data_IF_702966616984
#
_entry.id   IF_702966616984
#
_cell.length_a   1.000
_cell.length_b   1.000
_cell.length_c   1.000
_cell.angle_alpha   90.00
_cell.angle_beta   90.00
_cell.angle_gamma   90.00
#
_symmetry.space_group_name_H-M   'P 1'
#
loop_
_entity.id
_entity.type
_entity.pdbx_description
1 polymer ?
#
# COMPACT_ATOMS: atom_id res chain seq x y z
N UNK A 1 -9.32 -25.43 -2.42
CA UNK A 1 -7.88 -24.56 -2.38
C UNK A 1 -7.18 -24.31 -0.76
N UNK A 2 -8.35 -23.76 0.08
CA UNK A 2 -7.77 -23.76 0.98
C UNK A 2 -7.54 -25.01 2.21
N UNK A 3 -8.12 -26.22 2.03
CA UNK A 3 -7.91 -27.45 2.36
C UNK A 3 -6.23 -27.97 2.15
N UNK A 4 -5.58 -27.46 0.97
CA UNK A 4 -4.55 -28.28 0.77
C UNK A 4 -3.50 -26.86 1.24
N UNK A 5 -3.97 -25.80 0.96
CA UNK A 5 -2.96 -24.23 1.85
C UNK A 5 -2.85 -24.63 3.27
N UNK A 6 -3.83 -25.33 4.18
CA UNK A 6 -4.14 -25.11 5.46
C UNK A 6 -4.08 -26.82 6.02
N UNK A 7 -2.72 -26.87 6.09
CA UNK A 7 -2.57 -28.77 6.67
C UNK A 7 -3.43 -28.75 8.05
N UNK A 8 -3.63 -27.92 8.59
CA UNK A 8 -4.16 -28.18 10.51
C UNK A 8 -5.35 -27.77 10.16
N UNK A 9 -6.34 -28.66 10.83
CA UNK A 9 -8.02 -28.64 11.04
C UNK A 9 -8.13 -27.12 11.68
N UNK A 10 -7.36 -26.91 12.72
CA UNK A 10 -7.65 -25.29 13.57
C UNK A 10 -7.77 -24.42 12.15
N UNK A 11 -6.39 -24.24 11.59
CA UNK A 11 -6.67 -23.21 10.58
C UNK A 11 -7.60 -23.27 9.42
N UNK A 12 -8.12 -24.26 9.33
CA UNK A 12 -9.40 -23.93 8.25
C UNK A 12 -10.55 -24.24 9.07
N UNK A 13 -10.60 -24.22 10.39
CA UNK A 13 -12.23 -24.11 10.88
C UNK A 13 -12.18 -22.42 11.33
N UNK A 14 -11.18 -21.50 11.49
CA UNK A 14 -10.95 -20.30 11.74
C UNK A 14 -11.36 -19.88 10.39
N UNK A 15 -10.85 -20.27 9.14
CA UNK A 15 -11.41 -19.85 7.82
C UNK A 15 -12.61 -19.74 7.46
N UNK A 16 -13.29 -21.36 7.94
CA UNK A 16 -14.34 -21.29 7.84
C UNK A 16 -15.31 -20.47 8.42
N UNK A 17 -15.33 -20.27 9.94
CA UNK A 17 -16.06 -19.46 10.89
C UNK A 17 -16.01 -17.86 10.23
N UNK A 18 -14.78 -17.22 9.07
CA UNK A 18 -14.74 -16.06 9.11
C UNK A 18 -15.78 -15.85 7.85
N UNK A 19 -16.55 -15.02 7.83
CA UNK A 19 -17.24 -14.43 6.79
C UNK A 19 -16.68 -14.25 5.36
N UNK A 20 -17.29 -14.14 4.07
CA UNK A 20 -17.13 -14.36 2.75
C UNK A 20 -15.85 -14.91 2.57
N UNK A 21 -16.07 -16.57 2.79
CA UNK A 21 -15.26 -17.69 2.70
C UNK A 21 -14.59 -17.66 1.14
N UNK A 22 -16.51 -17.88 0.20
CA UNK A 22 -16.15 -18.46 -0.86
C UNK A 22 -15.47 -16.94 -1.94
N UNK A 23 -15.45 -15.53 -1.43
CA UNK A 23 -14.77 -14.74 -2.44
C UNK A 23 -13.19 -14.68 -1.88
N UNK A 24 -12.84 -15.02 -0.24
CA UNK A 24 -11.72 -14.80 -0.41
C UNK A 24 -10.75 -15.80 -0.55
N UNK A 25 -11.51 -17.35 -0.94
CA UNK A 25 -10.66 -18.72 -1.75
C UNK A 25 -10.68 -18.22 -3.28
N UNK A 26 -12.03 -17.47 -4.05
CA UNK A 26 -11.55 -17.30 -5.11
C UNK A 26 -10.41 -16.61 -5.53
N UNK A 27 -10.48 -15.61 -4.95
CA UNK A 27 -9.30 -14.68 -4.91
C UNK A 27 -7.68 -15.25 -4.55
N UNK A 28 -7.73 -15.84 -3.25
CA UNK A 28 -6.33 -16.61 -3.33
C UNK A 28 -6.13 -17.94 -4.60
N UNK A 29 -7.10 -18.11 -4.91
CA UNK A 29 -6.88 -19.13 -6.01
C UNK A 29 -6.29 -18.23 -7.43
N UNK A 30 -7.00 -16.97 -7.53
CA UNK A 30 -6.34 -16.35 -8.98
C UNK A 30 -5.23 -16.14 -8.49
N UNK A 31 -4.92 -15.64 -7.26
CA UNK A 31 -3.60 -15.33 -7.06
C UNK A 31 -2.23 -16.77 -7.34
N UNK A 32 -2.96 -17.75 -6.78
CA UNK A 32 -1.99 -18.87 -6.78
C UNK A 32 -2.02 -19.07 -8.40
N UNK A 33 -2.79 -19.07 -8.98
CA UNK A 33 -2.72 -19.29 -10.90
C UNK A 33 -1.78 -18.41 -11.14
N UNK A 34 -1.32 -17.20 -10.56
CA UNK A 34 -0.97 -16.00 -10.97
C UNK A 34 0.91 -16.60 -10.29
N UNK A 35 1.24 -17.54 -10.44
CA UNK A 35 2.12 -18.34 -9.60
C UNK A 35 2.59 -17.53 -8.05
N UNK A 36 1.86 -16.90 -7.43
CA UNK A 36 1.88 -16.69 -6.09
C UNK A 36 2.39 -17.99 -5.10
N UNK A 37 3.09 -17.76 -4.48
CA UNK A 37 4.04 -18.83 -3.80
C UNK A 37 3.39 -19.06 -2.27
N UNK A 38 3.44 -20.06 -1.67
CA UNK A 38 2.50 -20.85 -0.85
C UNK A 38 2.84 -20.07 0.20
N UNK A 39 3.52 -19.84 0.92
CA UNK A 39 4.15 -18.86 2.10
C UNK A 39 3.16 -17.59 1.82
N UNK A 40 3.16 -17.11 0.77
CA UNK A 40 3.02 -15.81 0.30
C UNK A 40 1.34 -15.75 0.62
N UNK A 41 0.37 -17.00 0.05
CA UNK A 41 -0.49 -17.31 0.12
C UNK A 41 -1.40 -17.13 1.76
N UNK A 42 -0.56 -18.32 2.44
CA UNK A 42 -0.91 -18.28 3.55
C UNK A 42 -0.96 -17.68 4.65
N UNK A 43 0.11 -16.19 4.17
CA UNK A 43 0.00 -15.04 5.02
C UNK A 43 -1.20 -14.20 5.12
N UNK A 44 -1.19 -14.39 3.31
CA UNK A 44 -2.60 -13.41 3.01
C UNK A 44 -3.59 -14.14 3.51
N UNK A 45 -4.19 -15.44 3.14
CA UNK A 45 -5.35 -16.09 3.79
C UNK A 45 -5.35 -15.67 4.72
N UNK A 46 -4.69 -15.90 6.22
CA UNK A 46 -4.61 -15.18 7.63
C UNK A 46 -5.09 -13.56 7.62
N UNK A 47 -4.48 -12.90 6.97
CA UNK A 47 -4.62 -11.44 7.21
C UNK A 47 -6.18 -11.03 6.63
N UNK A 48 -6.58 -11.51 4.97
CA UNK A 48 -7.69 -11.40 5.09
C UNK A 48 -8.95 -11.93 5.61
N UNK A 49 -8.99 -13.04 7.15
CA UNK A 49 -9.94 -13.45 8.38
C UNK A 49 -10.04 -11.41 8.90
N UNK A 50 -9.12 -11.01 9.24
CA UNK A 50 -8.47 -9.95 10.08
C UNK A 50 -9.43 -8.63 9.27
N UNK A 51 -8.96 -8.78 7.77
CA UNK A 51 -9.72 -7.76 6.88
C UNK A 51 -11.09 -8.04 7.10
N UNK A 52 -11.71 -8.94 6.90
CA UNK A 52 -13.35 -9.15 6.53
C UNK A 52 -14.06 -8.92 8.03
N UNK A 53 -13.22 -9.11 9.22
CA UNK A 53 -13.76 -9.18 10.54
C UNK A 53 -13.25 -7.39 10.86
N UNK A 54 -12.35 -6.87 10.77
CA UNK A 54 -12.38 -5.56 11.18
C UNK A 54 -13.07 -4.38 10.42
N UNK A 55 -13.18 -5.24 9.03
CA UNK A 55 -14.13 -4.05 8.26
C UNK A 55 -15.72 -4.81 8.33
N UNK A 56 -16.22 -5.21 9.26
CA UNK A 56 -17.33 -5.90 9.96
C UNK A 56 -18.34 -6.17 8.39
N UNK A 57 -17.94 -6.85 7.40
CA UNK A 57 -18.01 -7.48 6.20
C UNK A 57 -18.73 -8.93 6.23
N UNK A 58 -19.88 -9.16 6.32
CA UNK A 58 -20.69 -9.93 5.94
C UNK A 58 -21.50 -10.62 4.56
N UNK A 59 -20.88 -9.20 3.63
CA UNK A 59 -21.61 -9.73 2.19
C UNK A 59 -20.53 -8.26 1.66
N UNK A 60 -20.26 -9.31 0.61
CA UNK A 60 -19.21 -7.61 -0.23
C UNK A 60 -19.83 -6.35 -0.45
N UNK A 61 -19.33 -5.62 -0.11
CA UNK A 61 -19.60 -4.17 0.12
C UNK A 61 -18.43 -2.92 -0.80
N UNK A 62 -18.76 -1.80 -1.29
CA UNK A 62 -17.99 -0.60 -1.69
C UNK A 62 -17.12 0.01 0.04
N UNK A 63 -15.91 -0.18 -0.21
CA UNK A 63 -15.16 0.45 1.20
C UNK A 63 -14.13 1.10 0.62
N UNK A 64 -13.98 2.34 1.27
CA UNK A 64 -13.06 3.56 1.31
C UNK A 64 -11.73 3.12 1.61
N UNK A 65 -10.53 4.07 1.00
CA UNK A 65 -9.24 4.29 1.54
C UNK A 65 -9.69 4.18 2.63
N UNK A 66 -10.26 5.19 3.44
CA UNK A 66 -9.81 5.93 4.68
C UNK A 66 -10.61 4.52 5.98
N UNK A 67 -11.59 4.10 5.87
CA UNK A 67 -12.37 3.10 6.17
C UNK A 67 -11.14 1.73 6.46
N UNK A 68 -10.51 1.46 5.32
CA UNK A 68 -8.93 0.31 5.57
C UNK A 68 -8.02 0.94 6.12
N UNK A 69 -7.79 2.37 6.24
CA UNK A 69 -6.75 2.98 7.08
C UNK A 69 -6.78 3.24 8.82
N UNK A 70 -8.37 3.20 8.98
CA UNK A 70 -9.19 3.21 10.20
C UNK A 70 -8.66 1.77 10.79
N UNK A 71 -9.32 1.03 9.99
CA UNK A 71 -9.49 -0.55 10.11
C UNK A 71 -7.92 -1.08 10.84
N UNK A 72 -6.89 -0.52 9.95
CA UNK A 72 -5.55 -1.08 10.05
C UNK A 72 -5.13 -0.52 11.50
N UNK A 73 -5.32 0.43 11.60
CA UNK A 73 -4.45 1.48 12.80
C UNK A 73 -5.41 0.40 14.18
N UNK A 74 -6.92 0.18 13.75
CA UNK A 74 -7.23 -0.57 14.98
C UNK A 74 -6.16 -1.90 15.05
N UNK A 75 -6.22 -2.50 14.30
CA UNK A 75 -5.24 -3.78 13.91
C UNK A 75 -3.75 -3.87 14.53
N UNK A 76 -3.03 -2.64 14.24
CA UNK A 76 -1.86 -2.39 14.57
C UNK A 76 -2.05 -2.08 16.08
N UNK A 77 -3.45 -1.41 17.22
CA UNK A 77 -3.37 -1.83 18.19
C UNK A 77 -3.83 -2.96 19.04
N UNK A 78 -5.19 -3.50 18.50
CA UNK A 78 -4.68 -5.08 19.30
C UNK A 78 -3.49 -5.63 19.27
N UNK A 79 -2.44 -5.82 18.54
CA UNK A 79 -1.72 -6.12 18.18
C UNK A 79 0.10 -6.24 18.70
N UNK A 80 -0.23 -4.79 19.32
CA UNK A 80 0.95 -3.99 20.23
C UNK A 80 0.32 -4.57 22.47
N UNK A 81 -1.04 -4.86 21.74
CA UNK A 81 -1.71 -5.40 23.12
C UNK A 81 -1.31 -6.68 23.50
N UNK A 82 -1.38 -7.69 22.08
CA UNK A 82 -1.25 -8.84 22.37
C UNK A 82 0.48 -9.35 22.75
N UNK A 83 0.56 -9.93 23.69
CA UNK A 83 2.29 -10.57 23.79
C UNK A 83 3.10 -11.67 23.24
N UNK A 84 1.70 -12.16 23.08
CA UNK A 84 2.19 -13.24 21.78
C UNK A 84 1.89 -13.00 20.50
N UNK A 85 1.79 -11.83 20.20
CA UNK A 85 2.00 -11.59 18.69
C UNK A 85 3.56 -11.83 18.09
N UNK A 86 3.66 -12.83 17.30
CA UNK A 86 4.76 -13.42 16.90
C UNK A 86 4.81 -11.88 15.74
N UNK A 87 6.21 -11.79 15.22
CA UNK A 87 6.10 -10.30 14.71
C UNK A 87 6.02 -10.75 12.86
N UNK A 88 5.73 -11.30 12.31
CA UNK A 88 5.93 -12.04 11.03
C UNK A 88 4.47 -11.41 10.47
N UNK A 89 4.62 -10.28 9.78
CA UNK A 89 3.29 -9.57 9.16
C UNK A 89 2.76 -8.80 9.15
N UNK A 90 2.10 -8.76 10.50
CA UNK A 90 1.57 -8.09 11.35
C UNK A 90 1.72 -6.78 11.16
N UNK A 91 2.09 -6.09 10.35
CA UNK A 91 1.75 -4.47 10.18
C UNK A 91 0.41 -4.06 9.50
N UNK A 92 0.25 -2.41 10.03
CA UNK A 92 -1.07 -2.30 9.48
C UNK A 92 -0.52 -1.87 7.92
N UNK A 93 0.80 -2.06 7.57
CA UNK A 93 1.03 -1.98 6.16
C UNK A 93 0.57 -2.84 5.31
N UNK A 94 0.54 -4.37 5.84
CA UNK A 94 0.36 -5.49 5.72
C UNK A 94 -1.38 -6.01 5.22
N UNK A 95 -2.35 -5.45 6.60
CA UNK A 95 -3.78 -5.09 6.61
C UNK A 95 -3.93 -4.42 5.30
N UNK A 96 -3.54 -3.04 4.96
CA UNK A 96 -3.73 -2.45 4.05
C UNK A 96 -3.75 -2.69 2.62
N UNK A 97 -2.59 -3.55 2.75
CA UNK A 97 -1.85 -3.83 1.00
C UNK A 97 -3.16 -5.09 0.76
N UNK A 98 -3.48 -6.02 1.74
CA UNK A 98 -4.44 -6.82 1.73
C UNK A 98 -5.74 -7.04 1.15
N UNK A 99 -6.08 -6.25 2.37
CA UNK A 99 -7.36 -5.33 1.90
C UNK A 99 -7.86 -4.59 0.49
N UNK A 100 -7.12 -3.67 0.15
CA UNK A 100 -6.69 -2.96 -1.37
C UNK A 100 -6.48 -4.33 -2.10
N UNK A 101 -5.60 -5.34 -2.26
CA UNK A 101 -5.92 -6.11 -3.13
C UNK A 101 -6.99 -6.73 -3.53
N UNK A 102 -7.45 -7.26 -2.22
CA UNK A 102 -8.93 -8.44 -2.78
C UNK A 102 -10.08 -7.27 -2.82
N UNK A 103 -10.32 -6.08 -2.05
CA UNK A 103 -11.28 -5.14 -2.77
C UNK A 103 -11.17 -4.77 -3.87
N UNK A 104 -10.06 -4.20 -5.19
CA UNK A 104 -9.44 -4.09 -6.02
C UNK A 104 -9.95 -5.48 -6.45
N UNK A 105 -9.74 -6.64 -6.97
CA UNK A 105 -9.91 -8.00 -7.29
C UNK A 105 -11.55 -7.86 -7.41
N UNK A 106 -12.26 -7.87 -6.43
CA UNK A 106 -13.99 -7.41 -6.40
C UNK A 106 -14.47 -6.50 -7.01
N UNK A 107 -13.86 -5.12 -7.26
CA UNK A 107 -14.45 -4.08 -8.16
C UNK A 107 -15.27 -3.56 -6.42
N UNK A 108 -14.72 -3.75 -5.27
CA UNK A 108 -15.19 -3.23 -3.86
C UNK A 108 -14.10 -1.86 -3.19
N UNK A 109 -12.90 -1.62 -3.93
CA UNK A 109 -12.58 -0.36 -3.51
C UNK A 109 -12.78 1.15 -3.90
N UNK A 110 -13.39 1.86 -3.43
CA UNK A 110 -13.82 2.86 -3.65
C UNK A 110 -12.62 3.86 -4.21
N UNK A 111 -13.39 4.54 -5.73
CA UNK A 111 -11.50 5.40 -6.23
C UNK A 111 -11.24 6.41 -4.91
N UNK A 112 -9.75 6.65 -4.77
CA UNK A 112 -9.71 8.06 -3.49
C UNK A 112 -10.57 8.95 -3.87
N UNK A 113 -11.29 9.10 -3.05
CA UNK A 113 -11.59 10.65 -3.27
C UNK A 113 -10.99 11.71 -2.51
N UNK A 114 -9.38 11.42 -1.86
CA UNK A 114 -8.92 12.44 -1.96
C UNK A 114 -8.28 13.62 -2.65
N UNK A 115 -8.47 14.51 -2.57
CA UNK A 115 -8.24 15.85 -3.18
C UNK A 115 -7.28 15.79 -4.46
N UNK A 116 -6.71 14.93 -5.34
CA UNK A 116 -6.08 15.42 -6.80
C UNK A 116 -4.93 16.20 -6.11
N UNK A 117 -3.50 15.96 -5.70
CA UNK A 117 -2.65 16.64 -5.33
C UNK A 117 -2.35 17.85 -6.22
N UNK A 118 -2.28 19.03 -5.88
CA UNK A 118 -2.16 19.85 -7.15
C UNK A 118 -1.53 19.96 -8.41
N UNK A 119 -0.05 19.00 -8.03
CA UNK A 119 0.69 18.27 -8.94
C UNK A 119 0.68 16.84 -9.54
N UNK A 120 -0.49 16.34 -9.15
CA UNK A 120 -1.54 15.04 -9.28
C UNK A 120 -0.76 14.45 -11.16
N UNK A 121 -1.16 15.58 -12.34
CA UNK A 121 -1.02 15.24 -13.76
C UNK A 121 0.47 15.43 -13.57
N UNK A 122 1.22 16.18 -13.55
CA UNK A 122 3.10 16.02 -13.42
C UNK A 122 3.64 15.06 -13.50
N UNK A 123 2.55 14.11 -11.89
CA UNK A 123 3.41 13.42 -11.69
C UNK A 123 3.16 11.99 -12.56
N UNK A 124 1.67 12.08 -12.41
CA UNK A 124 1.52 10.77 -13.93
C UNK A 124 2.51 10.76 -15.40
N UNK A 125 2.60 12.15 -15.79
CA UNK A 125 3.34 12.28 -16.86
C UNK A 125 5.15 11.85 -16.44
N UNK A 126 5.00 12.22 -15.46
CA UNK A 126 6.59 11.61 -14.53
C UNK A 126 6.83 10.25 -14.89
N UNK A 127 5.53 9.46 -14.44
CA UNK A 127 5.62 8.15 -14.19
C UNK A 127 5.88 7.76 -15.73
N UNK A 128 4.83 8.19 -16.39
CA UNK A 128 4.91 8.08 -17.87
C UNK A 128 6.06 7.60 -18.45
N UNK A 129 6.89 9.34 -18.80
CA UNK A 129 8.20 9.41 -18.93
C UNK A 129 8.92 8.67 -18.34
N UNK A 130 9.27 7.83 -17.15
CA UNK A 130 10.28 6.79 -16.29
C UNK A 130 9.93 5.03 -17.31
N UNK A 131 8.53 5.06 -17.40
CA UNK A 131 8.31 3.79 -17.98
C UNK A 131 9.34 3.77 -19.94
N UNK A 132 8.81 4.68 -20.55
CA UNK A 132 8.32 4.64 -21.76
C UNK A 132 9.83 5.07 -22.22
N UNK A 133 10.29 6.43 -21.56
CA UNK A 133 12.03 6.98 -21.84
C UNK A 133 12.87 5.98 -21.55
N UNK A 134 12.38 5.98 -20.02
CA UNK A 134 14.07 5.28 -18.97
C UNK A 134 13.63 3.33 -18.82
N UNK A 135 12.92 3.26 -19.75
CA UNK A 135 12.26 1.67 -19.35
C UNK A 135 12.34 0.70 -18.20
N UNK A 136 12.22 1.84 -17.09
CA UNK A 136 12.49 1.36 -15.17
C UNK A 136 11.45 0.75 -14.80
N UNK A 137 11.66 -0.67 -14.00
CA UNK A 137 11.01 -1.39 -13.61
C UNK A 137 9.52 -0.80 -13.34
N UNK A 138 8.19 -1.46 -13.02
CA UNK A 138 7.16 -1.28 -12.43
C UNK A 138 7.89 -0.55 -10.98
N UNK A 139 8.39 -1.35 -10.35
CA UNK A 139 9.08 -1.31 -8.90
C UNK A 139 9.66 0.14 -8.64
N UNK A 140 10.49 0.61 -9.70
CA UNK A 140 11.59 1.51 -9.60
C UNK A 140 10.72 2.71 -9.91
N UNK A 141 9.74 2.63 -10.54
CA UNK A 141 8.89 3.90 -11.26
C UNK A 141 7.95 3.94 -9.82
N UNK A 142 7.34 3.17 -9.41
CA UNK A 142 6.60 3.24 -7.81
C UNK A 142 7.63 3.99 -6.71
N UNK A 143 8.52 3.41 -6.61
CA UNK A 143 9.69 4.31 -5.99
C UNK A 143 9.94 5.45 -6.09
N UNK A 144 10.15 5.91 -7.25
CA UNK A 144 10.56 6.99 -7.35
C UNK A 144 9.12 8.48 -7.28
N UNK A 145 7.80 8.00 -7.91
CA UNK A 145 6.93 8.80 -7.78
C UNK A 145 6.50 8.81 -6.49
N UNK A 146 6.64 7.89 -5.26
CA UNK A 146 5.97 7.98 -4.35
C UNK A 146 7.30 8.89 -3.38
N UNK A 147 8.55 9.31 -3.98
CA UNK A 147 9.43 10.19 -3.34
C UNK A 147 8.83 11.71 -3.81
N UNK A 148 8.66 11.56 -5.34
CA UNK A 148 8.37 12.54 -5.65
C UNK A 148 6.73 13.26 -5.16
N UNK A 149 5.77 12.36 -5.08
CA UNK A 149 4.77 12.59 -5.04
C UNK A 149 4.82 13.50 -2.97
N UNK A 150 5.68 13.05 -2.37
CA UNK A 150 5.66 13.38 -0.81
C UNK A 150 6.59 14.78 -0.77
N UNK A 151 7.35 15.09 -1.77
CA UNK A 151 8.14 16.66 -2.36
C UNK A 151 6.28 17.42 -2.68
N UNK A 152 6.20 17.08 -3.75
CA UNK A 152 4.72 17.95 -4.53
C UNK A 152 3.71 17.91 -3.54
N UNK A 153 3.31 17.46 -2.10
CA UNK A 153 2.51 17.70 -1.62
C UNK A 153 2.84 18.93 -0.71
N UNK A 154 4.47 18.60 -0.24
CA UNK A 154 4.99 19.36 1.24
C UNK A 154 5.23 20.81 0.01
N UNK A 155 5.68 20.96 -1.36
CA UNK A 155 5.92 21.99 -2.02
C UNK A 155 4.92 22.80 -2.54
N UNK A 156 3.79 22.13 -2.72
CA UNK A 156 2.14 22.20 -3.17
C UNK A 156 1.67 23.10 -2.04
N UNK A 157 2.01 23.34 -1.27
CA UNK A 157 1.32 23.89 0.22
C UNK A 157 2.18 25.23 -0.32
N UNK A 158 3.33 25.38 -0.11
CA UNK A 158 3.93 26.98 -0.63
C UNK A 158 3.93 27.57 -1.72
N UNK A 159 3.60 26.64 -2.78
CA UNK A 159 3.62 27.41 -4.45
C UNK A 159 2.79 26.38 -4.99
N UNK A 160 2.32 27.52 -5.69
CA UNK A 160 0.99 27.22 -6.69
C UNK A 160 1.49 26.63 -7.89
N UNK A 161 2.78 26.86 -8.50
CA UNK A 161 3.33 26.46 -9.65
C UNK A 161 4.41 26.09 -9.38
N UNK A 162 4.69 25.07 -10.02
CA UNK A 162 6.24 24.20 -10.59
C UNK A 162 7.24 25.17 -10.62
N UNK A 163 7.04 26.18 -11.85
CA UNK A 163 8.29 26.94 -12.31
C UNK A 163 8.67 28.02 -10.78
N UNK A 164 8.04 28.22 -9.73
CA UNK A 164 8.30 28.82 -8.67
C UNK A 164 9.44 28.23 -7.55
N UNK A 165 9.38 26.54 -7.64
CA UNK A 165 10.16 25.50 -7.24
C UNK A 165 11.51 26.27 -7.14
N UNK A 166 12.10 26.42 -6.60
CA UNK A 166 13.83 26.07 -6.29
C UNK A 166 14.59 25.10 -5.90
N UNK A 167 15.87 25.36 -5.72
CA UNK A 167 16.47 24.19 -5.28
C UNK A 167 16.64 24.18 -3.86
N UNK A 168 16.52 25.49 -3.37
CA UNK A 168 16.83 25.40 -1.83
C UNK A 168 15.47 25.15 -1.34
N UNK A 169 14.09 25.30 -2.41
CA UNK A 169 13.09 23.75 -1.63
C UNK A 169 13.35 22.59 -1.58
N UNK A 170 14.02 22.04 -2.52
CA UNK A 170 14.61 20.24 -2.38
C UNK A 170 15.33 20.46 -1.17
N UNK A 171 16.23 21.35 -1.36
CA UNK A 171 17.49 21.15 -0.56
C UNK A 171 16.74 21.30 1.18
N UNK A 172 15.58 22.22 1.48
CA UNK A 172 14.81 22.01 2.85
C UNK A 172 13.98 20.82 3.02
N UNK A 173 13.76 20.62 1.51
CA UNK A 173 12.60 19.34 2.15
C UNK A 173 13.39 17.85 2.28
N UNK A 174 14.47 17.73 1.80
CA UNK A 174 15.53 16.77 1.45
C UNK A 174 16.01 16.62 3.15
N UNK A 175 16.21 17.71 3.32
CA UNK A 175 17.31 18.04 5.26
C UNK A 175 16.13 17.91 6.25
N UNK A 176 14.81 18.07 5.83
CA UNK A 176 13.46 17.39 7.05
C UNK A 176 13.22 16.21 6.83
N UNK A 177 13.42 15.71 5.97
CA UNK A 177 13.29 14.28 5.97
C UNK A 177 13.93 13.50 6.90
N UNK A 178 15.76 14.09 6.27
CA UNK A 178 16.54 13.08 6.99
C UNK A 178 16.23 13.50 9.05
N UNK A 179 16.07 14.66 8.67
CA UNK A 179 15.77 14.81 10.61
C UNK A 179 14.43 14.64 10.91
N UNK A 180 14.17 14.09 10.14
CA UNK A 180 12.25 13.27 10.82
C UNK A 180 12.59 11.37 10.23
N UNK A 181 13.76 11.36 10.26
CA UNK A 181 14.22 9.73 10.41
C UNK A 181 14.75 9.17 9.22
N UNK A 182 14.59 9.99 7.77
CA UNK A 182 14.78 8.83 6.86
C UNK A 182 16.48 8.52 6.87
N UNK A 183 16.85 7.32 6.29
CA UNK A 183 18.49 7.64 6.63
C UNK A 183 19.01 7.46 4.88
N UNK A 184 20.22 7.85 4.87
CA UNK A 184 20.90 8.31 4.26
C UNK A 184 20.35 8.23 2.57
N UNK A 185 20.43 6.58 2.11
CA UNK A 185 19.88 6.02 1.63
C UNK A 185 18.87 6.44 0.86
N UNK A 186 17.77 6.53 1.46
CA UNK A 186 16.35 7.03 1.01
C UNK A 186 15.85 8.29 1.12
N UNK A 187 17.25 9.26 1.40
CA UNK A 187 17.39 10.38 0.91
C UNK A 187 17.92 10.93 -0.37
N UNK A 188 19.51 9.70 -0.68
CA UNK A 188 19.73 9.90 -2.25
C UNK A 188 19.05 9.54 -3.07
N UNK A 189 18.20 8.29 -3.18
CA UNK A 189 16.63 7.68 -3.54
C UNK A 189 16.12 9.21 -4.16
N UNK A 190 15.61 10.18 -3.00
CA UNK A 190 14.76 10.86 -3.34
C UNK A 190 14.88 11.96 -3.78
N UNK A 191 16.62 12.39 -3.93
CA UNK A 191 17.26 13.45 -4.46
C UNK A 191 17.42 13.03 -5.72
N UNK A 192 17.68 11.74 -6.50
CA UNK A 192 17.85 10.90 -7.80
C UNK A 192 16.44 11.08 -8.57
N UNK A 193 15.30 10.88 -7.26
CA UNK A 193 13.89 11.02 -8.31
C UNK A 193 13.77 12.46 -8.54
N UNK A 194 14.04 13.29 -7.48
CA UNK A 194 13.79 15.06 -7.83
C UNK A 194 14.30 15.50 -9.25
N UNK A 195 15.48 15.07 -9.13
CA UNK A 195 16.54 15.69 -10.40
C UNK A 195 16.06 15.06 -11.91
N UNK A 196 15.01 13.83 -11.94
CA UNK A 196 14.42 13.35 -12.95
C UNK A 196 13.76 13.61 -13.08
N UNK A 197 12.80 14.04 -12.27
CA UNK A 197 11.63 15.08 -12.28
C UNK A 197 11.57 16.07 -12.99
N UNK A 198 12.52 16.91 -12.25
CA UNK A 198 12.90 18.37 -12.54
C UNK A 198 13.95 18.44 -13.96
N UNK A 199 14.14 17.45 -14.75
CA UNK A 199 14.85 17.96 -16.11
C UNK A 199 13.72 17.90 -17.22
#
# INVERSE_FOLDING_TARGET
MLETLLEHPFFLNRHRDAPLLNEREVFLRQLQQQGTGRVALWNLSGELIHVVRLLQMEKLREVSQEEIHRAAQRWARQQRSNPNAHSYGNSASFFIYAAKKWLCFHGRLKPSSAPRTRFADQLGDFALYMTEKQGLSPQSVRSHCWKTSKFLSWVGERHRLLARVSVEDVDEFLAMKGAAGWNRKSVSVAAQALRAFFR
#
